data_IF_207999369646
#
_entry.id   IF_207999369646
#
_cell.length_a   1.000
_cell.length_b   1.000
_cell.length_c   1.000
_cell.angle_alpha   90.00
_cell.angle_beta   90.00
_cell.angle_gamma   90.00
#
_symmetry.space_group_name_H-M   'P 1'
#
loop_
_entity.id
_entity.type
_entity.pdbx_description
1 polymer ?
#
# COMPACT_ATOMS: atom_id res chain seq x y z
N UNK A 1 4.32 -4.90 1.12
CA UNK A 1 3.38 -3.43 0.94
C UNK A 1 3.72 -2.79 2.50
N UNK A 2 2.99 -1.34 2.40
CA UNK A 2 2.83 -0.67 3.11
C UNK A 2 2.32 0.50 3.01
N UNK A 3 1.09 0.97 3.83
CA UNK A 3 0.79 2.79 3.71
C UNK A 3 1.45 3.14 4.45
N UNK A 4 1.66 4.46 4.41
CA UNK A 4 2.76 4.98 4.61
C UNK A 4 1.48 6.39 4.97
N UNK A 5 1.09 7.20 5.47
CA UNK A 5 0.35 8.03 5.85
C UNK A 5 1.32 9.03 6.51
N UNK A 6 0.58 10.78 5.46
CA UNK A 6 1.31 11.24 5.71
C UNK A 6 0.83 12.98 6.25
N UNK A 7 1.12 14.00 6.89
CA UNK A 7 0.58 14.93 7.36
C UNK A 7 1.09 16.56 6.66
N UNK A 8 0.16 17.49 6.03
CA UNK A 8 0.73 18.59 5.44
C UNK A 8 0.57 19.56 6.74
N UNK A 9 2.25 19.78 6.73
CA UNK A 9 2.67 21.03 7.59
C UNK A 9 1.87 22.60 6.71
N UNK A 10 1.75 23.41 7.33
CA UNK A 10 0.86 25.18 7.04
C UNK A 10 1.79 25.32 6.12
N UNK A 11 2.93 25.04 5.84
CA UNK A 11 4.13 25.86 4.93
C UNK A 11 4.31 24.58 3.37
N UNK A 12 3.11 23.49 3.25
CA UNK A 12 3.16 22.59 2.66
C UNK A 12 4.45 21.10 2.36
N UNK A 13 5.42 21.39 3.29
CA UNK A 13 5.80 20.34 3.62
C UNK A 13 5.21 19.28 4.47
N UNK A 14 5.47 17.65 3.70
CA UNK A 14 4.64 16.11 4.43
C UNK A 14 6.06 16.20 5.21
N UNK A 15 4.76 15.38 6.19
CA UNK A 15 5.83 14.73 7.61
C UNK A 15 4.87 13.45 7.41
N UNK A 16 5.92 12.40 7.71
CA UNK A 16 5.28 10.48 7.77
C UNK A 16 4.93 11.01 8.85
N UNK A 17 3.99 10.06 9.37
CA UNK A 17 3.33 9.91 10.86
C UNK A 17 2.79 8.77 11.22
N UNK A 18 2.63 7.66 10.06
CA UNK A 18 2.50 5.99 10.23
C UNK A 18 2.88 5.20 9.23
N UNK A 19 3.52 4.36 9.15
CA UNK A 19 4.06 3.39 8.91
C UNK A 19 3.64 2.13 9.00
N UNK A 20 2.53 1.70 8.44
CA UNK A 20 1.56 0.47 8.80
C UNK A 20 1.92 -1.15 7.49
N UNK A 21 2.38 -1.28 8.14
CA UNK A 21 3.09 -2.91 7.54
C UNK A 21 2.17 -3.75 6.93
N UNK A 22 0.61 -3.65 7.43
CA UNK A 22 -0.54 -4.66 7.23
C UNK A 22 -1.48 -3.82 7.71
N UNK A 23 -1.70 -2.68 6.19
CA UNK A 23 -3.06 -2.66 5.99
C UNK A 23 -3.93 -3.25 5.87
N UNK A 24 -5.31 -2.90 6.16
CA UNK A 24 -6.63 -3.53 5.99
C UNK A 24 -6.98 -3.59 4.41
N UNK A 25 -7.57 -4.93 3.89
CA UNK A 25 -7.95 -5.28 2.26
C UNK A 25 -9.34 -5.14 2.10
N UNK A 26 -10.11 -4.42 3.10
CA UNK A 26 -12.17 -4.86 2.44
C UNK A 26 -11.72 -3.96 1.54
N UNK A 27 -12.64 -3.65 0.49
CA UNK A 27 -13.35 -2.62 -0.09
C UNK A 27 -13.46 -0.94 0.22
N UNK A 28 -13.81 -0.86 1.68
CA UNK A 28 -13.63 0.50 2.04
C UNK A 28 -12.40 0.67 2.58
N UNK A 29 -10.85 -0.32 1.91
CA UNK A 29 -9.77 0.09 2.71
C UNK A 29 -9.20 1.06 1.89
N UNK A 30 -8.12 1.55 2.23
CA UNK A 30 -7.63 3.12 1.12
C UNK A 30 -6.49 2.13 0.05
N UNK A 31 -5.68 0.87 1.19
CA UNK A 31 -4.83 0.11 -0.66
C UNK A 31 -6.10 -0.33 -1.72
N UNK A 32 -6.77 -0.74 -1.26
CA UNK A 32 -7.67 -1.54 -2.58
C UNK A 32 -8.45 -0.49 -3.19
N UNK A 33 -8.69 0.85 -2.55
CA UNK A 33 -9.20 2.12 -3.12
C UNK A 33 -8.19 2.54 -3.97
N UNK A 34 -7.12 2.84 -3.69
CA UNK A 34 -5.52 3.84 -4.56
C UNK A 34 -5.40 2.55 -5.59
N UNK A 35 -4.95 1.17 -5.53
CA UNK A 35 -4.83 0.36 -6.61
C UNK A 35 -6.12 0.79 -7.75
N UNK A 36 -7.29 0.32 -6.99
CA UNK A 36 -7.77 0.25 -8.35
C UNK A 36 -8.28 1.90 -8.81
N UNK A 37 -7.69 3.10 -8.12
CA UNK A 37 -7.33 4.29 -8.84
C UNK A 37 -6.01 4.51 -9.49
N UNK A 38 -5.45 3.13 -9.20
CA UNK A 38 -3.65 3.29 -10.35
C UNK A 38 -4.07 2.25 -11.17
N UNK A 39 -5.65 2.00 -11.83
CA UNK A 39 -5.85 1.18 -13.06
C UNK A 39 -5.05 -0.50 -12.81
N UNK A 40 -4.72 -0.77 -11.25
CA UNK A 40 -4.10 -1.79 -10.75
C UNK A 40 -5.55 -2.70 -9.81
N UNK A 41 -6.26 -3.94 -10.68
CA UNK A 41 -6.76 -5.04 -10.14
C UNK A 41 -6.59 -5.62 -8.80
N UNK A 42 -7.65 -5.76 -8.05
CA UNK A 42 -7.44 -6.76 -6.82
C UNK A 42 -6.11 -8.27 -7.27
N UNK A 43 -6.89 -8.94 -7.87
CA UNK A 43 -6.15 -10.23 -8.16
C UNK A 43 -4.35 -9.69 -8.51
N UNK A 44 -4.28 -8.74 -9.72
CA UNK A 44 -3.01 -8.20 -9.69
C UNK A 44 -2.21 -7.73 -8.70
N UNK A 45 -3.05 -7.13 -7.89
CA UNK A 45 -1.99 -6.40 -6.73
C UNK A 45 -1.30 -7.82 -5.76
N UNK A 46 -2.67 -8.23 -5.58
CA UNK A 46 -2.27 -9.71 -4.10
C UNK A 46 -1.43 -10.91 -4.90
N UNK A 47 -1.42 -11.03 -6.35
CA UNK A 47 -0.26 -11.69 -7.18
C UNK A 47 0.96 -11.29 -7.23
N UNK A 48 1.06 -10.25 -7.15
CA UNK A 48 2.51 -9.29 -7.18
C UNK A 48 3.01 -9.19 -5.45
N UNK A 49 1.93 -9.46 -4.54
CA UNK A 49 2.52 -9.91 -3.30
C UNK A 49 3.04 -10.82 -3.00
N UNK A 50 2.59 -11.87 -3.30
CA UNK A 50 3.26 -13.26 -3.58
C UNK A 50 4.39 -13.89 -4.43
N UNK A 51 3.96 -12.96 -5.36
CA UNK A 51 5.24 -13.49 -6.10
C UNK A 51 6.90 -12.89 -5.58
N UNK A 52 6.58 -11.54 -4.68
CA UNK A 52 7.64 -10.59 -3.92
C UNK A 52 7.96 -11.82 -2.86
N UNK A 53 6.96 -11.97 -2.22
CA UNK A 53 7.17 -12.98 -1.09
C UNK A 53 7.82 -14.17 -1.36
N UNK A 54 7.67 -15.23 -2.10
CA UNK A 54 8.36 -16.44 -2.92
C UNK A 54 10.25 -15.66 -3.11
N UNK A 55 10.06 -15.00 -3.93
CA UNK A 55 11.46 -14.49 -4.41
C UNK A 55 12.38 -14.00 -2.90
N UNK A 56 11.75 -13.55 -1.68
CA UNK A 56 12.03 -13.53 -0.49
C UNK A 56 12.55 -14.77 -0.11
N UNK A 57 11.71 -15.82 -0.38
CA UNK A 57 11.74 -16.82 0.70
C UNK A 57 13.01 -17.71 0.05
N UNK A 58 13.23 -17.75 -1.51
CA UNK A 58 14.11 -18.09 -2.29
C UNK A 58 15.46 -17.98 -2.28
N UNK A 59 15.64 -16.56 -1.34
CA UNK A 59 17.05 -15.96 -1.18
C UNK A 59 17.56 -16.43 0.21
#
# INVERSE_FOLDING_TARGET
MARVDMMMEQGGEPHVIEINAVPGFSAASIIPQQANVAGIDKASLISRLIDEALRRQAK
#
